data_IF_503992614904
#
_entry.id   IF_503992614904
#
_cell.length_a   1.000
_cell.length_b   1.000
_cell.length_c   1.000
_cell.angle_alpha   90.00
_cell.angle_beta   90.00
_cell.angle_gamma   90.00
#
_symmetry.space_group_name_H-M   'P 1'
#
loop_
_entity.id
_entity.type
_entity.pdbx_description
1 polymer ?
#
# COMPACT_ATOMS: atom_id res chain seq x y z
N UNK A 1 -14.47 5.65 14.33
CA UNK A 1 -13.73 5.73 13.13
C UNK A 1 -12.97 4.00 13.09
N UNK A 2 -12.97 3.39 12.74
CA UNK A 2 -11.95 1.75 12.25
C UNK A 2 -11.87 1.93 10.51
N UNK A 3 -10.61 3.02 10.44
CA UNK A 3 -10.06 2.76 9.10
C UNK A 3 -9.19 1.19 9.44
N UNK A 4 -8.90 1.00 8.14
CA UNK A 4 -8.77 -0.81 8.05
C UNK A 4 -7.45 -0.70 8.60
N UNK A 5 -6.67 -1.18 9.70
CA UNK A 5 -5.29 -0.91 10.83
C UNK A 5 -4.42 -1.55 9.40
N UNK A 6 -4.03 -0.89 8.08
CA UNK A 6 -2.75 -2.10 7.17
C UNK A 6 -1.36 -0.85 7.90
N UNK A 7 -1.08 -0.03 7.91
CA UNK A 7 -0.35 0.98 8.76
C UNK A 7 0.01 0.48 10.48
N UNK A 8 -0.52 -0.24 11.06
CA UNK A 8 -0.13 -0.49 12.23
C UNK A 8 1.53 -1.63 12.45
N UNK A 9 2.28 -0.94 13.56
CA UNK A 9 3.31 -1.58 13.50
C UNK A 9 3.59 -2.79 14.96
N UNK A 10 3.84 -2.99 14.77
CA UNK A 10 3.49 -4.69 15.51
C UNK A 10 3.58 -4.56 17.17
N UNK A 11 4.94 -2.95 17.64
CA UNK A 11 4.76 -2.34 18.89
C UNK A 11 3.22 -1.72 19.10
N UNK A 12 2.61 -1.11 18.40
CA UNK A 12 1.28 -0.42 18.72
C UNK A 12 0.14 -1.56 18.92
N UNK A 13 0.64 -2.89 17.85
CA UNK A 13 -0.62 -4.01 18.06
C UNK A 13 -0.29 -4.37 19.30
N UNK A 14 0.90 -4.36 20.27
CA UNK A 14 0.97 -4.79 21.79
C UNK A 14 0.44 -3.82 22.69
N UNK A 15 -0.09 -2.51 21.89
CA UNK A 15 -0.16 -1.67 23.24
C UNK A 15 1.06 -0.65 23.47
N UNK A 16 2.11 -1.10 23.29
CA UNK A 16 3.52 -0.25 23.32
C UNK A 16 3.24 1.21 22.57
N UNK A 17 3.41 1.97 23.04
CA UNK A 17 3.79 4.09 23.07
C UNK A 17 4.64 3.99 21.26
N UNK A 18 3.87 4.96 20.89
CA UNK A 18 4.53 5.08 19.29
C UNK A 18 5.47 5.77 19.35
N UNK A 19 6.38 5.68 18.07
CA UNK A 19 7.60 6.82 18.60
C UNK A 19 8.01 6.37 17.01
N UNK A 20 9.43 6.92 16.87
CA UNK A 20 9.76 7.20 15.44
C UNK A 20 9.76 6.39 14.71
N UNK A 21 10.43 5.37 15.23
CA UNK A 21 10.46 3.74 14.62
C UNK A 21 9.46 3.18 14.33
N UNK A 22 7.92 3.60 14.65
CA UNK A 22 6.58 3.45 14.24
C UNK A 22 5.97 3.86 13.04
N UNK A 23 6.89 5.26 12.77
CA UNK A 23 6.95 6.10 11.32
C UNK A 23 7.43 4.96 10.18
N UNK A 24 8.63 4.64 10.76
CA UNK A 24 9.34 3.84 9.79
C UNK A 24 8.80 2.23 9.15
N UNK A 25 7.96 2.29 10.24
CA UNK A 25 6.96 0.93 9.75
C UNK A 25 6.40 1.31 8.37
N UNK A 26 5.28 2.24 9.10
CA UNK A 26 4.71 2.70 8.33
C UNK A 26 5.39 3.37 6.89
N UNK A 27 6.33 4.13 6.60
CA UNK A 27 7.22 3.92 5.38
C UNK A 27 7.40 2.78 4.55
N UNK A 28 7.80 1.60 5.29
CA UNK A 28 7.98 0.44 4.69
C UNK A 28 6.92 -0.16 3.98
N UNK A 29 5.39 0.11 4.83
CA UNK A 29 4.05 -0.20 4.10
C UNK A 29 3.91 0.85 2.75
N UNK A 30 4.04 2.02 3.11
CA UNK A 30 3.98 2.97 1.67
C UNK A 30 4.52 2.46 0.87
N UNK A 31 6.16 2.43 0.65
CA UNK A 31 7.16 2.07 0.01
C UNK A 31 6.70 0.65 -0.84
N UNK A 32 6.29 -0.77 -0.19
CA UNK A 32 5.69 -1.79 -0.79
C UNK A 32 4.74 -1.85 -1.35
N UNK A 33 3.54 -0.65 -0.95
CA UNK A 33 1.77 -0.11 -1.83
C UNK A 33 2.36 0.82 -3.02
N UNK A 34 3.12 1.41 -2.73
CA UNK A 34 4.25 1.75 -4.39
C UNK A 34 4.79 1.27 -5.15
N UNK A 35 5.04 0.19 -4.61
CA UNK A 35 6.17 -1.02 -5.90
C UNK A 35 4.83 -1.80 -6.39
N UNK A 36 4.35 -2.20 -5.35
CA UNK A 36 3.36 -3.05 -5.35
C UNK A 36 1.39 -3.08 -6.06
N UNK A 37 1.21 -2.09 -6.06
CA UNK A 37 -0.07 -1.20 -6.01
C UNK A 37 -0.81 -2.03 -4.64
N UNK A 38 -0.54 -2.75 -3.87
CA UNK A 38 -0.89 -3.16 -2.83
C UNK A 38 -0.91 -3.24 -1.48
N UNK A 39 -1.47 -3.55 -0.42
CA UNK A 39 -0.95 -3.73 1.18
C UNK A 39 0.12 -4.62 1.32
N UNK A 40 1.24 -4.35 1.88
CA UNK A 40 2.26 -5.19 2.25
C UNK A 40 1.40 -6.56 3.45
N UNK A 41 0.32 -6.56 4.08
CA UNK A 41 0.09 -7.19 5.33
C UNK A 41 -1.87 -7.21 5.05
N UNK A 42 -2.07 -8.02 4.25
CA UNK A 42 -3.23 -8.24 3.67
C UNK A 42 -3.91 -9.60 4.44
N UNK A 43 -5.06 -9.29 4.65
CA UNK A 43 -5.77 -10.24 5.54
C UNK A 43 -7.53 -10.30 5.86
N UNK A 44 -8.78 -11.36 6.07
CA UNK A 44 -9.64 -11.14 5.81
C UNK A 44 -10.61 -10.50 6.77
N UNK A 45 -9.67 -9.70 7.81
CA UNK A 45 -10.25 -8.91 8.99
C UNK A 45 -8.99 -8.60 10.20
N UNK A 46 -9.42 -7.80 10.69
CA UNK A 46 -8.46 -6.96 11.96
C UNK A 46 -6.95 -7.96 12.02
N UNK A 47 -7.89 -9.18 12.98
CA UNK A 47 -7.26 -9.98 13.84
C UNK A 47 -6.10 -10.54 12.99
N UNK A 48 -6.29 -10.81 11.12
CA UNK A 48 -5.75 -11.43 10.21
C UNK A 48 -4.50 -10.55 10.38
N UNK A 49 -4.32 -9.42 9.63
CA UNK A 49 -4.04 -8.64 9.06
C UNK A 49 -2.50 -8.30 10.33
N UNK A 50 -3.46 -8.18 11.80
CA UNK A 50 -2.36 -8.23 13.07
C UNK A 50 -1.38 -9.31 13.47
N UNK A 51 -1.90 -10.48 13.01
CA UNK A 51 -1.03 -11.96 13.34
C UNK A 51 -0.16 -11.96 11.92
N UNK A 52 -0.91 -11.48 11.12
CA UNK A 52 0.58 -10.98 9.73
C UNK A 52 1.89 -9.84 9.98
N UNK A 53 0.94 -9.08 10.25
CA UNK A 53 1.86 -8.07 11.07
C UNK A 53 3.29 -8.73 12.00
N UNK A 54 2.68 -9.00 13.67
CA UNK A 54 3.47 -9.95 14.11
C UNK A 54 4.23 -10.95 13.85
N UNK A 55 3.84 -11.87 12.68
CA UNK A 55 4.95 -12.96 12.18
C UNK A 55 6.03 -12.32 11.23
N UNK A 56 5.52 -11.23 10.63
CA UNK A 56 6.04 -10.53 9.72
C UNK A 56 5.87 -10.91 8.33
N UNK A 57 4.64 -11.59 8.26
CA UNK A 57 4.35 -12.23 7.01
C UNK A 57 3.73 -11.53 5.90
N UNK A 58 4.40 -11.09 4.85
CA UNK A 58 4.11 -10.44 3.24
C UNK A 58 4.79 -11.07 2.16
N UNK A 59 4.03 -10.89 1.17
CA UNK A 59 4.92 -10.93 -0.10
C UNK A 59 6.25 -10.26 -0.54
N UNK A 60 7.41 -11.00 -0.31
CA UNK A 60 8.75 -9.66 -0.94
C UNK A 60 8.26 -9.17 -2.50
N UNK A 61 9.05 -8.16 -2.45
CA UNK A 61 9.05 -7.85 -3.68
C UNK A 61 9.84 -8.96 -4.61
N UNK A 62 9.47 -8.56 -6.04
CA UNK A 62 9.95 -9.43 -6.67
C UNK A 62 11.30 -9.45 -7.47
N UNK A 63 12.12 -10.59 -7.22
CA UNK A 63 13.44 -10.46 -7.52
C UNK A 63 14.25 -9.71 -8.81
N UNK A 64 15.11 -8.87 -9.37
CA UNK A 64 15.37 -8.09 -10.16
C UNK A 64 14.65 -6.81 -10.75
N UNK A 65 13.38 -6.60 -10.39
CA UNK A 65 12.61 -5.85 -10.92
C UNK A 65 12.64 -4.72 -10.24
N UNK A 66 13.17 -4.54 -9.22
CA UNK A 66 13.91 -3.42 -8.20
C UNK A 66 15.28 -3.56 -7.86
N UNK A 67 15.67 -2.59 -7.85
CA UNK A 67 17.70 -2.17 -7.16
C UNK A 67 17.50 -3.01 -5.86
N UNK A 68 18.46 -3.93 -5.42
CA UNK A 68 18.91 -5.12 -4.21
C UNK A 68 18.71 -3.93 -3.45
N UNK A 69 19.57 -2.72 -3.64
CA UNK A 69 19.34 -1.80 -1.98
C UNK A 69 18.11 -0.96 -1.36
N UNK A 70 16.86 -0.70 -2.21
CA UNK A 70 15.99 -0.78 -2.62
C UNK A 70 14.78 -1.70 -1.88
N UNK A 71 15.28 -3.03 -2.75
CA UNK A 71 14.44 -4.34 -1.57
C UNK A 71 15.09 -4.54 -0.31
N UNK A 72 15.81 -4.19 -0.07
CA UNK A 72 16.82 -4.26 1.01
C UNK A 72 16.29 -3.23 2.67
N UNK A 73 16.29 -2.41 1.89
CA UNK A 73 15.28 -0.65 2.60
C UNK A 73 14.09 -0.91 2.98
N UNK A 74 13.36 -1.33 2.06
CA UNK A 74 12.06 -1.92 2.53
C UNK A 74 11.89 -2.50 3.50
N UNK A 75 12.26 -3.87 3.24
CA UNK A 75 12.52 -5.09 4.19
C UNK A 75 12.94 -4.80 5.85
N UNK A 76 14.09 -3.98 6.09
CA UNK A 76 14.24 -3.50 6.73
C UNK A 76 13.29 -2.06 7.66
N UNK A 77 12.49 -1.91 7.47
CA UNK A 77 11.73 -1.34 7.82
C UNK A 77 10.48 -2.25 8.75
N UNK A 78 10.52 -3.44 8.21
CA UNK A 78 9.44 -4.12 9.06
C UNK A 78 10.47 -5.40 9.53
N UNK A 79 11.32 -4.90 10.52
CA UNK A 79 11.83 -5.81 11.60
C UNK A 79 10.90 -5.45 12.72
N UNK A 80 10.33 -6.75 13.64
CA UNK A 80 9.60 -6.80 14.29
C UNK A 80 10.33 -6.07 15.53
N UNK A 81 11.13 -6.07 16.19
CA UNK A 81 11.76 -5.25 16.96
C UNK A 81 12.38 -3.60 16.52
N UNK A 82 11.57 -2.70 16.76
CA UNK A 82 11.92 -1.44 16.51
C UNK A 82 13.16 -0.64 16.65
N UNK A 83 14.01 -1.39 17.60
CA UNK A 83 15.25 -1.38 17.82
C UNK A 83 16.22 -1.73 16.45
N UNK A 84 16.05 -2.84 16.00
CA UNK A 84 16.54 -2.92 14.90
C UNK A 84 16.35 -2.26 13.53
N UNK A 85 15.00 -1.46 13.64
CA UNK A 85 15.10 -0.86 12.70
C UNK A 85 16.00 0.01 12.33
N UNK A 86 16.67 0.75 10.94
CA UNK A 86 17.06 1.88 10.66
C UNK A 86 16.56 3.26 11.11
N UNK A 87 17.29 4.16 11.57
CA UNK A 87 16.93 5.59 11.80
C UNK A 87 16.23 6.17 11.02
N UNK A 88 15.98 7.11 10.57
CA UNK A 88 15.50 8.14 10.09
C UNK A 88 17.10 9.06 9.59
N UNK A 89 18.20 9.02 10.21
CA UNK A 89 19.15 9.71 10.10
C UNK A 89 19.79 8.27 8.96
N UNK A 90 19.88 6.80 9.50
CA UNK A 90 20.64 6.03 8.38
C UNK A 90 20.04 5.83 7.02
N UNK A 91 18.68 6.31 7.13
CA UNK A 91 17.84 6.00 5.70
C UNK A 91 18.33 7.16 4.76
N UNK A 92 18.75 8.21 5.58
CA UNK A 92 18.95 9.42 4.60
C UNK A 92 20.53 9.23 3.96
N UNK A 93 21.24 8.50 5.01
CA UNK A 93 22.80 8.57 4.59
C UNK A 93 23.02 7.69 3.34
N UNK A 94 21.97 6.76 2.95
CA UNK A 94 21.66 5.71 1.86
C UNK A 94 22.16 6.28 0.74
N UNK A 95 23.22 5.95 -0.39
CA UNK A 95 23.63 6.61 -1.41
C UNK A 95 22.42 6.95 -2.82
N UNK A 96 21.38 6.38 -2.60
CA UNK A 96 19.87 6.33 -3.56
C UNK A 96 19.50 7.16 -3.05
N UNK A 97 18.96 7.29 -1.76
CA UNK A 97 18.37 8.52 -1.31
C UNK A 97 19.01 9.74 -1.63
N UNK A 98 20.28 10.07 -1.25
CA UNK A 98 20.94 10.93 -1.13
C UNK A 98 21.10 11.52 -2.81
N UNK A 99 21.27 10.45 -3.28
CA UNK A 99 20.85 10.93 -5.03
C UNK A 99 19.93 11.60 -5.24
N UNK A 100 18.46 11.18 -5.18
CA UNK A 100 17.51 11.25 -5.10
C UNK A 100 17.15 12.44 -4.80
N UNK A 101 17.62 12.94 -3.30
CA UNK A 101 17.35 13.81 -3.29
C UNK A 101 18.11 14.98 -3.89
N UNK A 102 19.34 14.93 -4.26
CA UNK A 102 19.99 16.04 -4.78
C UNK A 102 19.78 16.43 -6.43
N UNK A 103 19.02 15.38 -6.82
CA UNK A 103 18.49 15.70 -8.51
C UNK A 103 17.12 16.23 -8.23
N UNK A 104 16.09 16.07 -7.16
CA UNK A 104 15.06 17.07 -6.67
C UNK A 104 15.63 18.20 -6.59
N UNK A 105 16.55 18.55 -5.61
CA UNK A 105 16.99 20.05 -5.69
C UNK A 105 16.68 20.82 -6.91
N UNK A 106 17.56 20.09 -8.22
CA UNK A 106 17.68 20.59 -9.47
C UNK A 106 15.94 20.91 -10.48
N UNK A 107 14.88 20.34 -9.92
CA UNK A 107 13.81 20.41 -10.35
C UNK A 107 12.95 21.39 -9.88
N UNK A 108 13.54 22.22 -8.09
CA UNK A 108 12.83 23.12 -7.64
C UNK A 108 13.00 24.68 -8.54
N UNK A 109 12.16 24.57 -9.46
CA UNK A 109 11.82 25.93 -9.96
C UNK A 109 12.92 26.78 -10.50
N UNK A 110 12.98 27.70 -11.48
CA UNK A 110 14.07 28.77 -11.89
C UNK A 110 13.43 30.11 -10.83
N UNK A 111 14.41 30.63 -10.05
CA UNK A 111 14.61 31.79 -9.63
C UNK A 111 14.60 33.04 -11.19
N UNK A 112 13.59 34.00 -10.99
CA UNK A 112 14.00 34.63 -11.66
C UNK A 112 14.93 35.93 -11.58
N UNK A 113 16.03 35.34 -11.83
CA UNK A 113 16.83 36.48 -11.97
C UNK A 113 17.34 36.67 -13.25
N UNK A 114 17.66 38.25 -13.19
CA UNK A 114 17.44 38.48 -15.30
C UNK A 114 19.13 39.00 -14.87
N UNK A 115 19.54 38.05 -15.98
CA UNK A 115 20.81 39.21 -16.87
C UNK A 115 21.79 37.94 -17.65
N UNK A 116 22.62 37.93 -18.51
CA UNK A 116 22.28 38.34 -20.52
C UNK A 116 23.72 37.88 -20.75
N UNK A 117 23.63 37.50 -21.82
CA UNK A 117 24.34 36.96 -22.82
C UNK A 117 24.41 35.30 -22.91
N UNK A 118 24.69 34.70 -24.05
CA UNK A 118 25.42 35.16 -25.28
C UNK A 118 26.52 33.66 -25.36
N UNK A 119 26.80 32.61 -26.05
CA UNK A 119 26.14 32.43 -27.36
C UNK A 119 26.55 30.57 -27.49
N UNK A 120 26.13 29.81 -28.37
CA UNK A 120 25.54 29.19 -29.46
C UNK A 120 26.58 27.79 -28.47
N UNK A 121 26.46 26.39 -28.37
CA UNK A 121 25.53 25.67 -29.66
C UNK A 121 25.14 23.99 -29.16
N UNK A 122 23.92 23.46 -29.37
CA UNK A 122 24.03 21.73 -29.57
C UNK A 122 22.63 21.41 -29.86
N UNK A 123 22.03 21.75 -31.29
CA UNK A 123 20.91 20.76 -31.57
C UNK A 123 20.99 19.85 -32.06
N UNK A 124 21.33 18.99 -30.71
CA UNK A 124 21.18 17.81 -30.57
C UNK A 124 20.37 16.36 -29.71
N UNK A 125 19.33 17.48 -28.69
CA UNK A 125 18.76 17.36 -27.40
C UNK A 125 17.54 17.04 -27.40
N UNK A 126 16.54 17.56 -28.15
CA UNK A 126 15.60 18.11 -27.91
C UNK A 126 14.62 16.91 -27.88
N UNK A 127 14.83 16.09 -29.28
CA UNK A 127 14.15 14.78 -30.02
C UNK A 127 13.36 13.85 -28.62
N UNK A 128 14.72 13.45 -27.84
CA UNK A 128 14.80 12.59 -27.06
C UNK A 128 13.49 12.54 -25.66
N UNK A 129 13.47 14.15 -24.88
CA UNK A 129 13.22 14.62 -24.13
C UNK A 129 11.45 14.79 -24.07
N UNK A 130 11.17 14.85 -25.45
CA UNK A 130 9.80 15.33 -25.28
C UNK A 130 9.07 14.10 -25.86
N UNK A 131 9.54 13.12 -26.14
CA UNK A 131 8.97 11.95 -26.07
C UNK A 131 8.73 10.82 -24.66
N UNK A 132 9.52 11.03 -23.88
CA UNK A 132 9.48 10.77 -22.46
C UNK A 132 8.75 10.94 -22.00
N UNK A 133 8.04 12.49 -21.47
CA UNK A 133 6.86 13.19 -21.52
C UNK A 133 5.60 12.76 -21.73
N UNK A 134 5.58 12.52 -23.01
CA UNK A 134 4.33 11.96 -23.75
C UNK A 134 3.85 10.51 -23.15
N UNK A 135 5.12 9.76 -23.50
CA UNK A 135 4.78 7.91 -23.34
C UNK A 135 4.25 7.64 -21.80
N UNK A 136 5.24 8.59 -20.79
CA UNK A 136 4.91 9.00 -19.04
C UNK A 136 3.73 9.49 -18.91
N UNK A 137 3.10 10.27 -19.54
CA UNK A 137 1.34 10.72 -19.62
C UNK A 137 0.41 9.94 -19.91
N UNK A 138 0.77 9.15 -21.26
CA UNK A 138 0.12 7.83 -21.57
C UNK A 138 -0.18 6.81 -20.65
N UNK A 139 0.77 6.15 -20.02
CA UNK A 139 0.92 5.04 -19.27
C UNK A 139 0.47 5.69 -17.63
N UNK A 140 0.65 7.04 -17.19
CA UNK A 140 0.14 7.34 -16.16
C UNK A 140 -1.42 7.29 -16.36
N UNK A 141 -2.03 7.71 -17.55
CA UNK A 141 -3.51 8.15 -17.54
C UNK A 141 -3.97 6.35 -18.04
N UNK A 142 -3.34 5.54 -18.66
CA UNK A 142 -3.76 3.66 -18.47
C UNK A 142 -3.67 3.64 -17.07
N UNK A 143 -2.57 3.62 -16.46
CA UNK A 143 -2.74 2.73 -15.02
C UNK A 143 -3.32 3.71 -14.25
N UNK A 144 -3.80 5.04 -14.22
CA UNK A 144 -5.10 5.89 -13.72
C UNK A 144 -6.42 5.21 -14.00
N UNK A 145 -6.85 4.41 -14.83
CA UNK A 145 -8.28 4.20 -16.17
C UNK A 145 -7.91 2.90 -15.45
N UNK A 146 -7.44 1.84 -14.73
CA UNK A 146 -7.01 0.51 -14.89
C UNK A 146 -7.38 0.20 -13.49
N UNK A 147 -6.89 1.52 -12.22
CA UNK A 147 -7.40 1.56 -10.97
C UNK A 147 -8.28 1.83 -10.98
N UNK A 148 -8.88 2.75 -11.48
CA UNK A 148 -10.43 3.44 -11.10
C UNK A 148 -11.34 2.22 -11.63
N UNK A 149 -11.14 1.02 -13.13
CA UNK A 149 -12.13 0.08 -13.17
C UNK A 149 -11.57 -1.24 -11.67
N UNK A 150 -11.10 -1.43 -11.31
CA UNK A 150 -10.24 -2.30 -10.72
C UNK A 150 -11.06 -2.12 -9.24
N UNK A 151 -11.39 -0.60 -8.83
CA UNK A 151 -11.95 -0.08 -8.03
C UNK A 151 -13.18 -0.39 -7.82
N UNK A 152 -13.86 -0.22 -8.93
CA UNK A 152 -15.43 -0.44 -9.51
C UNK A 152 -15.83 -1.98 -9.18
N UNK A 153 -14.55 -2.58 -9.81
CA UNK A 153 -14.80 -3.90 -9.45
C UNK A 153 -14.90 -4.78 -8.18
N UNK A 154 -14.19 -4.36 -7.39
CA UNK A 154 -13.78 -4.04 -5.71
C UNK A 154 -15.24 -3.79 -5.12
N UNK A 155 -15.50 -2.60 -5.64
CA UNK A 155 -17.01 -2.04 -4.64
C UNK A 155 -18.74 -2.97 -5.04
N UNK A 156 -18.35 -3.68 -6.65
CA UNK A 156 -19.63 -4.09 -6.66
C UNK A 156 -19.35 -5.33 -5.96
N UNK A 157 -17.95 -6.35 -6.41
CA UNK A 157 -17.56 -7.84 -5.55
C UNK A 157 -18.46 -7.34 -4.05
N UNK A 158 -17.73 -6.65 -3.26
CA UNK A 158 -18.08 -6.03 -2.09
C UNK A 158 -20.04 -6.16 -1.86
N UNK A 159 -20.13 -5.15 -2.40
CA UNK A 159 -22.16 -5.11 -2.76
C UNK A 159 -22.64 -6.82 -2.91
N UNK A 160 -21.81 -7.40 -3.96
CA UNK A 160 -22.81 -8.88 -4.05
C UNK A 160 -22.91 -10.07 -3.06
N UNK A 161 -21.04 -9.56 -2.19
CA UNK A 161 -21.06 -10.07 -1.19
C UNK A 161 -21.63 -9.69 0.47
N UNK A 162 -21.87 -8.49 0.38
CA UNK A 162 -23.38 -7.68 1.34
C UNK A 162 -24.14 -8.55 1.35
N UNK A 163 -25.00 -8.62 0.08
CA UNK A 163 -26.18 -9.17 -0.80
C UNK A 163 -25.98 -10.53 -0.70
N UNK A 164 -25.30 -10.84 -0.26
CA UNK A 164 -25.31 -12.74 -0.09
C UNK A 164 -25.26 -12.96 1.06
N UNK A 165 -24.39 -11.75 2.07
CA UNK A 165 -24.84 -12.23 3.67
C UNK A 165 -25.84 -12.12 4.36
N UNK A 166 -26.49 -11.22 3.84
CA UNK A 166 -28.32 -10.73 3.93
C UNK A 166 -29.04 -11.69 3.72
N UNK A 167 -28.97 -12.59 2.31
CA UNK A 167 -29.54 -13.87 1.88
C UNK A 167 -29.48 -14.31 2.60
N UNK A 168 -28.18 -15.13 3.34
CA UNK A 168 -28.09 -16.20 4.53
C UNK A 168 -28.77 -16.14 5.64
N UNK A 169 -28.37 -14.92 6.03
CA UNK A 169 -29.24 -14.60 7.04
C UNK A 169 -30.51 -14.85 7.23
N UNK A 170 -31.23 -14.94 6.35
CA UNK A 170 -33.03 -14.65 6.01
C UNK A 170 -32.91 -15.66 6.19
N UNK A 171 -32.36 -16.83 5.20
CA UNK A 171 -32.49 -18.36 5.02
C UNK A 171 -32.65 -18.95 6.63
N UNK A 172 -31.71 -18.35 7.33
CA UNK A 172 -30.86 -19.02 8.89
C UNK A 172 -32.09 -18.59 9.61
N UNK A 173 -32.93 -17.73 9.47
CA UNK A 173 -34.24 -17.13 10.28
C UNK A 173 -35.44 -18.15 9.77
N UNK A 174 -35.69 -18.41 8.46
CA UNK A 174 -36.74 -19.14 7.87
C UNK A 174 -36.28 -20.65 8.41
N UNK A 175 -34.79 -20.99 8.08
CA UNK A 175 -34.64 -22.31 8.75
C UNK A 175 -34.84 -22.98 10.46
N UNK A 176 -34.66 -22.10 11.15
CA UNK A 176 -35.21 -21.88 12.76
C UNK A 176 -36.28 -21.49 12.80
N UNK A 177 -37.27 -20.78 12.00
CA UNK A 177 -38.60 -20.62 12.26
C UNK A 177 -39.83 -21.94 11.30
N UNK A 178 -39.24 -23.29 10.91
CA UNK A 178 -39.79 -24.35 10.37
C UNK A 178 -39.05 -25.26 11.25
N UNK A 179 -37.79 -25.31 11.86
CA UNK A 179 -37.74 -26.36 12.98
C UNK A 179 -38.40 -25.95 14.41
N UNK A 180 -39.24 -24.82 14.90
CA UNK A 180 -39.47 -24.36 15.83
C UNK A 180 -41.38 -24.73 15.72
N UNK A 181 -41.53 -24.97 14.67
CA UNK A 181 -42.71 -25.48 13.90
C UNK A 181 -42.82 -27.20 14.31
N UNK A 182 -41.79 -27.99 14.26
CA UNK A 182 -41.71 -29.34 14.03
C UNK A 182 -41.98 -30.37 15.59
N UNK A 183 -42.10 -29.51 16.79
CA UNK A 183 -42.14 -29.93 18.06
C UNK A 183 -43.79 -29.71 18.46
N UNK A 184 -44.66 -30.29 18.31
CA UNK A 184 -46.43 -30.70 18.38
C UNK A 184 -46.72 -32.06 17.72
N UNK A 185 -46.38 -33.34 17.73
CA UNK A 185 -47.35 -33.70 17.64
C UNK A 185 -46.30 -35.24 19.29
N UNK A 186 -46.81 -35.03 19.85
CA UNK A 186 -47.06 -36.35 20.67
C UNK A 186 -48.42 -36.89 20.91
N UNK A 187 -48.64 -37.60 20.19
CA UNK A 187 -50.38 -38.37 21.07
C UNK A 187 -49.63 -39.49 22.31
N UNK A 188 -49.69 -39.29 23.48
CA UNK A 188 -49.84 -40.65 24.19
C UNK A 188 -50.92 -41.35 24.06
N UNK A 189 -50.76 -42.44 24.01
CA UNK A 189 -51.47 -43.52 24.86
C UNK A 189 -50.98 -45.24 23.98
#
# INVERSE_FOLDING_TARGET
MIGTPFNLSPELINGQPYGSKSDLWALGCVMYELATCTNAFKGRNVANIAMKIMKQQYTPLPDGVYSSTFMLMQKSFFLRNPKNRPSAEDILDEPIVKEAMNKKRNIRMPSKSKKRGGDEDDAASAASTAQLSATATVELHTLRSTVEEQRKEMEAASQREAELKERIRQLEERLAAVEGKGGSTEPST
#
